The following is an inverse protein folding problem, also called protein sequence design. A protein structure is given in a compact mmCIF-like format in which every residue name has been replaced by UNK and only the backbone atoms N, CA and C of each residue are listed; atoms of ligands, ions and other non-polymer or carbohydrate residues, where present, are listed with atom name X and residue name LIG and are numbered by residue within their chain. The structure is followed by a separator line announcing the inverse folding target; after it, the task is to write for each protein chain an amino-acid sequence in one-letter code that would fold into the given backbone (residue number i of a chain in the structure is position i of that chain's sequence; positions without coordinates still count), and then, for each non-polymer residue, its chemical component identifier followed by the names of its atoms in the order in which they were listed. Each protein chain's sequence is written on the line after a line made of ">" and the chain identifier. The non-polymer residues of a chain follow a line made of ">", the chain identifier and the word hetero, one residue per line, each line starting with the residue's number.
data_IF_433156966736
#
_entry.id   IF_433156966736
#
_cell.length_a   1.000
_cell.length_b   1.000
_cell.length_c   1.000
_cell.angle_alpha   90.00
_cell.angle_beta   90.00
_cell.angle_gamma   90.00
#
_symmetry.space_group_name_H-M   'P 1'
#
loop_
_entity.id
_entity.type
_entity.pdbx_description
1 polymer ?
#
# COMPACT_ATOMS: atom_id res chain seq x y z
N UNK A 1 12.12 11.62 -4.98
CA UNK A 1 11.11 10.77 -4.78
C UNK A 1 12.00 9.05 -3.62
N UNK A 2 11.70 8.81 -2.62
CA UNK A 2 12.58 7.36 -2.14
C UNK A 2 11.96 6.26 -2.29
N UNK A 3 13.34 5.40 -2.24
CA UNK A 3 12.69 3.92 -2.46
C UNK A 3 12.80 3.32 -1.23
N UNK A 4 11.96 2.81 -0.91
CA UNK A 4 11.91 1.56 0.24
C UNK A 4 11.17 0.09 0.51
N UNK A 5 12.47 -0.91 0.66
CA UNK A 5 11.96 -2.23 0.15
C UNK A 5 12.07 -2.76 1.78
N UNK A 6 10.54 -3.62 1.80
CA UNK A 6 9.56 -3.97 2.66
C UNK A 6 9.57 -5.23 2.59
N UNK A 7 9.26 -5.51 3.67
CA UNK A 7 9.10 -7.61 3.76
C UNK A 7 7.36 -7.42 4.44
N UNK A 8 6.31 -8.25 3.31
CA UNK A 8 5.11 -8.48 3.71
C UNK A 8 4.66 -9.92 4.38
N UNK A 9 3.67 -10.62 4.38
CA UNK A 9 3.70 -11.88 4.56
C UNK A 9 3.00 -12.06 3.43
N UNK A 10 3.40 -13.21 2.81
CA UNK A 10 2.89 -13.81 1.72
C UNK A 10 1.51 -13.58 1.52
N UNK A 11 0.52 -14.30 2.44
CA UNK A 11 -1.66 -14.18 2.36
C UNK A 11 -1.42 -12.50 2.19
N UNK A 12 -0.90 -11.88 2.62
CA UNK A 12 -1.11 -9.83 2.49
C UNK A 12 -0.71 -9.84 0.81
N UNK A 13 0.66 -10.11 0.72
CA UNK A 13 0.98 -10.27 -0.48
C UNK A 13 0.25 -10.73 -1.79
N UNK A 14 -0.31 -11.78 -1.43
CA UNK A 14 -1.19 -12.56 -2.10
C UNK A 14 -2.62 -11.84 -2.43
N UNK A 15 -3.16 -11.12 -1.41
CA UNK A 15 -4.38 -10.55 -1.41
C UNK A 15 -4.37 -8.93 -2.26
N UNK A 16 -3.30 -8.57 -1.99
CA UNK A 16 -2.64 -7.00 -2.90
C UNK A 16 -2.84 -7.32 -4.38
N UNK A 17 -1.98 -8.29 -4.60
CA UNK A 17 -1.89 -8.97 -5.70
C UNK A 17 -3.46 -8.98 -6.41
N UNK A 18 -3.88 -10.38 -5.92
CA UNK A 18 -5.30 -10.41 -6.67
C UNK A 18 -6.28 -8.70 -6.58
N UNK A 19 -6.21 -8.11 -5.33
CA UNK A 19 -6.84 -6.88 -5.51
C UNK A 19 -6.29 -6.33 -6.58
N UNK A 20 -5.29 -6.13 -7.43
CA UNK A 20 -4.56 -5.17 -8.27
C UNK A 20 -5.11 -5.83 -9.42
N UNK A 21 -4.46 -7.37 -9.71
CA UNK A 21 -5.01 -7.64 -10.89
C UNK A 21 -6.88 -7.05 -10.96
N UNK A 22 -7.65 -7.14 -9.99
CA UNK A 22 -8.93 -7.01 -10.43
C UNK A 22 -9.30 -5.84 -10.83
N UNK A 23 -8.19 -4.54 -10.66
CA UNK A 23 -8.45 -2.95 -11.43
C UNK A 23 -7.28 -2.82 -12.30
N UNK A 24 -6.31 -4.34 -12.44
CA UNK A 24 -5.81 -3.88 -13.21
C UNK A 24 -4.60 -3.26 -12.98
N UNK A 25 -3.77 -2.72 -12.04
CA UNK A 25 -3.05 -2.17 -11.40
C UNK A 25 -1.92 -3.24 -10.53
N UNK A 26 -0.49 -2.78 -10.76
CA UNK A 26 0.55 -3.83 -10.34
C UNK A 26 -0.03 -3.84 -9.09
N UNK A 27 1.18 -4.68 -8.45
CA UNK A 27 1.07 -5.08 -6.87
C UNK A 27 1.58 -3.91 -6.05
N UNK A 28 2.67 -3.49 -6.71
CA UNK A 28 3.63 -2.25 -5.91
C UNK A 28 2.84 -1.07 -6.09
N UNK A 29 2.35 -0.62 -7.10
CA UNK A 29 1.16 0.30 -7.20
C UNK A 29 0.25 0.12 -6.29
N UNK A 30 -0.50 -0.76 -6.17
CA UNK A 30 -1.34 -0.78 -4.73
C UNK A 30 -0.94 -0.86 -3.78
N UNK A 31 -0.04 -1.45 -3.15
CA UNK A 31 0.65 -1.27 -2.02
C UNK A 31 1.58 0.33 -1.67
N UNK A 32 1.74 0.82 -2.85
CA UNK A 32 1.96 2.57 -2.49
C UNK A 32 1.01 3.42 -2.09
N UNK A 33 -0.35 2.34 -2.93
CA UNK A 33 -1.50 3.57 -2.78
C UNK A 33 -1.67 3.58 -1.10
N UNK A 34 -1.72 2.27 -0.68
CA UNK A 34 -2.24 1.92 0.54
C UNK A 34 -1.19 2.71 1.97
N UNK A 35 0.15 2.58 1.63
CA UNK A 35 0.52 3.18 2.29
C UNK A 35 0.49 4.77 2.64
N UNK A 36 -0.04 5.62 0.91
CA UNK A 36 0.35 7.16 0.85
C UNK A 36 -1.23 7.01 1.93
N UNK A 37 -2.33 5.97 1.57
CA UNK A 37 -4.17 6.29 2.40
C UNK A 37 -2.89 6.46 4.03
N UNK A 38 -2.49 5.21 4.16
CA UNK A 38 -2.28 5.43 5.93
C UNK A 38 -1.21 6.72 6.29
N UNK A 39 -0.54 6.91 5.60
CA UNK A 39 0.08 8.22 6.10
C UNK A 39 -0.90 9.69 6.33
N UNK A 40 -1.77 10.04 5.23
CA UNK A 40 -2.79 10.98 5.27
C UNK A 40 -3.64 10.56 6.81
N UNK A 41 -4.33 9.53 6.63
CA UNK A 41 -4.69 9.41 8.02
C UNK A 41 -4.13 9.58 9.30
N UNK A 42 -2.42 9.09 9.34
CA UNK A 42 -1.97 9.45 10.25
C UNK A 42 -1.58 10.78 10.65
N UNK A 43 -1.49 11.45 9.09
CA UNK A 43 -1.02 13.28 9.69
C UNK A 43 -2.54 13.90 10.04
N UNK A 44 -3.65 13.41 9.62
CA UNK A 44 -4.88 14.15 10.14
C UNK A 44 -5.06 13.98 11.59
N UNK A 45 -4.58 12.92 11.65
CA UNK A 45 -5.07 12.66 13.11
C UNK A 45 -3.53 13.26 14.54
N UNK A 46 -2.58 13.81 13.51
CA UNK A 46 -1.08 13.67 14.63
C UNK A 46 -2.08 15.16 14.55
N UNK A 47 -2.68 16.26 13.86
CA UNK A 47 -2.74 17.49 13.79
C UNK A 47 -3.67 17.98 14.39
N UNK A 48 -4.68 17.14 15.75
CA UNK A 48 -5.53 17.39 16.80
C UNK A 48 -4.47 18.28 17.29
#
# INVERSE_FOLDING_TARGET
>A
MKTVTIQIDTEAYEFFRELGQKINVEVEDVLGIELYNCYRQKKANSEE
#
